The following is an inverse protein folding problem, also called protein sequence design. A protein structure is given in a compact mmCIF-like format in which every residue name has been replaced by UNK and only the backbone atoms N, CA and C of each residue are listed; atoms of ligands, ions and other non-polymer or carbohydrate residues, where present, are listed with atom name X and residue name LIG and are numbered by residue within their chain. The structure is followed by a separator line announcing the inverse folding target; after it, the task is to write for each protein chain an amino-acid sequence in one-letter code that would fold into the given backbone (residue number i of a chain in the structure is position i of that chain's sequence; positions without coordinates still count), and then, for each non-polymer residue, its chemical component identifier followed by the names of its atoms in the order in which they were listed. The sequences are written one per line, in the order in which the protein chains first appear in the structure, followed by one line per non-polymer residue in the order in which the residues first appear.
data_IF_192774546450
#
_entry.id   IF_192774546450
#
_cell.length_a   1.000
_cell.length_b   1.000
_cell.length_c   1.000
_cell.angle_alpha   90.00
_cell.angle_beta   90.00
_cell.angle_gamma   90.00
#
_symmetry.space_group_name_H-M   'P 1'
#
loop_
_entity.id
_entity.type
_entity.pdbx_description
1 polymer ?
#
# COMPACT_ATOMS: atom_id res chain seq x y z
N UNK A 1 48.07 16.88 26.63
CA UNK A 1 47.96 18.34 25.71
C UNK A 1 48.15 17.76 24.29
N UNK A 2 47.42 17.87 22.95
CA UNK A 2 45.91 18.76 22.86
C UNK A 2 45.16 18.56 21.86
N UNK A 3 44.36 17.31 21.64
CA UNK A 3 43.05 18.23 21.89
C UNK A 3 42.92 18.96 20.14
N UNK A 4 42.58 18.14 19.29
CA UNK A 4 41.83 19.02 17.74
C UNK A 4 40.41 18.46 17.60
N UNK A 5 39.32 18.48 18.24
CA UNK A 5 37.97 18.38 18.10
C UNK A 5 37.42 19.27 16.97
N UNK A 6 36.76 18.62 16.05
CA UNK A 6 36.17 19.60 15.10
C UNK A 6 34.65 19.45 15.23
N UNK A 7 34.37 20.54 15.83
CA UNK A 7 33.09 20.69 16.20
C UNK A 7 32.11 21.19 14.43
N UNK A 8 31.13 19.89 14.20
CA UNK A 8 30.71 20.40 13.40
C UNK A 8 29.47 21.80 13.61
N UNK A 9 29.12 22.01 13.13
CA UNK A 9 28.42 23.40 13.65
C UNK A 9 26.84 23.08 13.15
N UNK A 10 25.72 22.70 13.47
CA UNK A 10 24.76 21.98 13.03
C UNK A 10 24.41 23.35 13.11
N UNK A 11 23.61 24.37 12.04
CA UNK A 11 22.70 25.35 11.98
C UNK A 11 21.58 24.57 12.07
N UNK A 12 20.99 24.72 12.78
CA UNK A 12 19.42 24.04 13.10
C UNK A 12 18.99 25.61 12.64
N UNK A 13 18.44 25.84 10.85
CA UNK A 13 17.60 26.68 10.83
C UNK A 13 16.48 26.13 10.75
N UNK A 14 15.51 25.94 11.78
CA UNK A 14 14.15 25.64 11.77
C UNK A 14 13.35 26.07 10.78
N UNK A 15 13.08 25.28 9.32
CA UNK A 15 12.01 25.60 8.72
C UNK A 15 10.78 25.04 9.16
N UNK A 16 9.67 25.62 9.97
CA UNK A 16 8.97 24.90 9.89
C UNK A 16 8.13 24.04 9.38
N UNK A 17 8.79 22.63 9.44
CA UNK A 17 8.15 21.71 8.46
C UNK A 17 7.09 21.61 9.85
N UNK A 18 5.98 21.80 9.23
CA UNK A 18 4.13 21.15 9.71
C UNK A 18 4.34 19.73 9.51
N UNK A 19 4.65 18.86 11.06
CA UNK A 19 4.81 17.62 11.09
C UNK A 19 3.83 16.97 10.38
N UNK A 20 3.79 16.49 9.15
CA UNK A 20 2.88 15.60 8.61
C UNK A 20 2.29 14.54 9.21
N UNK A 21 1.02 14.32 9.66
CA UNK A 21 0.73 13.64 10.22
C UNK A 21 0.79 11.86 9.96
N UNK A 22 1.51 11.29 10.71
CA UNK A 22 2.25 10.21 10.56
C UNK A 22 2.05 9.08 9.83
N UNK A 23 2.20 8.93 8.66
CA UNK A 23 1.85 8.45 7.81
C UNK A 23 2.69 6.84 8.02
N UNK A 24 1.91 5.83 8.26
CA UNK A 24 2.26 4.87 8.63
C UNK A 24 3.00 3.79 7.48
N UNK A 25 2.56 3.95 6.51
CA UNK A 25 3.20 3.73 5.19
C UNK A 25 4.95 4.06 4.97
N UNK A 26 5.57 3.27 4.68
CA UNK A 26 7.02 3.34 4.14
C UNK A 26 7.21 3.46 2.87
N UNK A 27 7.52 3.96 2.01
CA UNK A 27 8.06 4.17 0.66
C UNK A 27 9.22 3.24 0.31
N UNK A 28 9.66 2.96 -0.59
CA UNK A 28 10.54 2.05 -1.57
C UNK A 28 10.29 2.75 -3.00
N UNK A 29 11.46 2.87 -3.48
CA UNK A 29 11.97 3.25 -4.91
C UNK A 29 12.84 2.79 -5.65
N UNK A 30 12.80 2.93 -7.18
CA UNK A 30 13.66 2.66 -8.00
C UNK A 30 15.05 2.92 -8.03
N UNK A 31 15.06 5.25 -7.64
CA UNK A 31 16.44 5.82 -7.35
C UNK A 31 17.14 5.34 -5.98
N UNK A 32 16.74 4.61 -5.07
CA UNK A 32 17.07 4.31 -3.61
C UNK A 32 17.85 3.03 -4.14
N UNK A 33 17.21 1.94 -4.53
CA UNK A 33 17.20 0.57 -4.83
C UNK A 33 18.65 0.14 -6.00
N UNK A 34 18.83 1.24 -6.54
CA UNK A 34 19.66 1.58 -7.40
C UNK A 34 19.41 0.70 -9.15
N UNK A 35 19.27 1.26 -10.08
CA UNK A 35 19.16 0.89 -11.54
C UNK A 35 18.19 1.49 -12.55
N UNK A 36 16.70 1.92 -11.55
CA UNK A 36 15.95 2.76 -11.69
C UNK A 36 15.03 3.75 -11.54
N UNK A 37 14.34 4.78 -12.25
CA UNK A 37 14.02 6.05 -11.54
C UNK A 37 12.78 6.57 -10.99
N UNK A 38 12.10 5.59 -10.61
CA UNK A 38 10.64 6.01 -9.86
C UNK A 38 10.84 5.97 -8.45
N UNK A 39 10.10 7.16 -8.18
CA UNK A 39 10.33 7.66 -6.82
C UNK A 39 8.90 7.87 -6.35
N UNK A 40 8.96 7.71 -4.42
CA UNK A 40 7.80 7.48 -4.05
C UNK A 40 8.18 8.51 -3.00
N UNK A 41 6.91 9.31 -2.63
CA UNK A 41 6.85 10.76 -1.96
C UNK A 41 5.66 10.61 -1.38
N UNK A 42 5.85 10.03 0.30
CA UNK A 42 4.54 10.40 1.40
C UNK A 42 4.08 11.64 1.07
N UNK A 43 2.69 11.08 1.33
CA UNK A 43 1.89 12.64 1.72
C UNK A 43 0.49 12.35 2.85
N UNK A 44 0.06 13.20 3.45
CA UNK A 44 -1.28 12.58 4.51
C UNK A 44 -1.80 11.82 3.24
N UNK A 45 -2.08 10.40 4.41
CA UNK A 45 -3.15 9.72 4.59
C UNK A 45 -2.56 8.44 3.16
N UNK A 46 -1.55 9.10 2.41
CA UNK A 46 -0.89 8.06 1.26
C UNK A 46 0.41 8.50 0.68
N UNK A 47 0.67 8.31 -0.61
CA UNK A 47 1.99 8.29 -1.37
C UNK A 47 1.52 8.81 -2.80
N UNK A 48 2.47 9.40 -3.25
CA UNK A 48 2.71 9.65 -5.03
C UNK A 48 3.60 8.92 -5.46
N UNK A 49 3.38 8.20 -6.40
CA UNK A 49 4.14 7.32 -6.85
C UNK A 49 4.60 7.66 -8.33
N UNK A 50 5.52 8.05 -8.57
CA UNK A 50 6.20 8.88 -9.98
C UNK A 50 7.08 7.72 -10.26
N UNK A 51 6.40 7.03 -11.62
CA UNK A 51 7.42 6.74 -12.87
C UNK A 51 7.13 6.89 -13.83
N UNK A 52 7.43 8.25 -13.93
CA UNK A 52 7.31 9.04 -14.95
C UNK A 52 8.45 9.53 -14.96
N UNK A 53 9.52 9.15 -15.96
CA UNK A 53 10.72 9.17 -16.04
C UNK A 53 11.57 10.24 -17.32
N UNK A 54 10.74 10.02 -18.04
CA UNK A 54 11.00 10.67 -19.81
C UNK A 54 11.44 9.93 -20.78
N UNK A 55 11.14 8.71 -19.78
CA UNK A 55 11.64 7.81 -21.60
C UNK A 55 10.53 6.49 -21.77
N UNK A 56 10.82 5.77 -22.25
CA UNK A 56 9.87 5.05 -23.29
C UNK A 56 10.10 3.36 -22.85
N UNK A 57 10.94 3.17 -22.38
CA UNK A 57 11.32 2.34 -21.43
C UNK A 57 10.42 1.51 -19.98
N UNK A 58 9.30 0.95 -20.32
CA UNK A 58 8.64 0.55 -19.07
C UNK A 58 9.20 -0.46 -17.74
N UNK A 59 10.44 -0.31 -17.72
CA UNK A 59 11.31 -1.45 -17.19
C UNK A 59 12.39 -1.34 -16.13
N UNK A 60 12.74 0.58 -16.12
CA UNK A 60 13.77 1.19 -15.80
C UNK A 60 12.82 2.26 -14.18
N UNK A 61 11.47 2.21 -14.50
CA UNK A 61 11.01 2.55 -13.08
C UNK A 61 9.79 2.09 -12.08
N UNK A 62 10.09 1.62 -11.15
CA UNK A 62 9.10 1.30 -9.99
C UNK A 62 8.90 2.33 -8.46
N UNK A 63 8.27 2.54 -8.12
CA UNK A 63 7.89 2.65 -7.22
C UNK A 63 6.62 2.73 -6.20
N UNK A 64 6.81 1.95 -5.08
CA UNK A 64 5.82 1.82 -4.36
C UNK A 64 5.33 2.14 -2.77
N UNK A 65 4.30 1.41 -1.70
CA UNK A 65 4.20 1.74 -0.44
C UNK A 65 3.99 0.28 0.30
N UNK A 66 4.77 0.38 1.27
CA UNK A 66 3.98 -1.22 2.01
C UNK A 66 3.98 -0.75 3.71
N UNK A 67 3.25 -1.20 4.22
CA UNK A 67 3.86 -1.39 6.01
C UNK A 67 5.01 -1.94 6.39
N UNK A 68 5.94 -1.53 7.94
CA UNK A 68 6.70 -1.73 8.45
C UNK A 68 6.00 -3.55 8.64
N UNK A 69 5.24 -3.21 8.68
CA UNK A 69 4.03 -5.08 9.72
C UNK A 69 3.37 -5.08 8.94
N UNK A 70 2.52 -6.63 8.61
CA UNK A 70 1.02 -7.11 8.06
C UNK A 70 0.45 -8.36 8.94
N UNK A 71 -0.71 -8.00 9.67
CA UNK A 71 -1.23 -9.11 9.71
C UNK A 71 -1.86 -10.44 8.97
N UNK A 72 -1.24 -10.14 7.47
CA UNK A 72 -1.52 -11.26 6.59
C UNK A 72 -0.95 -12.23 6.73
N UNK A 73 0.34 -12.07 7.30
CA UNK A 73 1.70 -13.72 7.23
C UNK A 73 0.83 -14.31 7.60
N UNK A 74 1.21 -15.61 6.93
CA UNK A 74 0.91 -16.93 7.10
C UNK A 74 -0.58 -17.01 7.59
N UNK A 75 -1.62 -16.33 6.81
CA UNK A 75 -3.13 -16.30 6.57
C UNK A 75 -3.25 -17.02 5.31
N UNK A 76 -4.21 -18.21 5.24
CA UNK A 76 -4.65 -18.98 4.40
C UNK A 76 -4.94 -17.73 2.99
N UNK A 77 -5.43 -17.94 2.01
CA UNK A 77 -5.34 -17.06 1.11
C UNK A 77 -6.90 -16.51 1.26
N UNK A 78 -8.15 -17.36 1.27
CA UNK A 78 -10.02 -17.12 1.71
C UNK A 78 -9.80 -16.39 3.08
N UNK A 79 -8.81 -15.88 4.08
CA UNK A 79 -8.75 -15.07 4.62
C UNK A 79 -7.86 -14.05 4.29
N UNK A 80 -7.76 -13.56 3.19
CA UNK A 80 -6.59 -12.09 3.13
C UNK A 80 -7.94 -11.64 2.36
N UNK A 81 -7.77 -10.18 2.84
CA UNK A 81 -8.43 -9.11 2.23
C UNK A 81 -7.42 -7.52 2.43
N UNK A 82 -7.56 -7.02 1.07
CA UNK A 82 -6.44 -5.83 0.66
C UNK A 82 -6.39 -4.99 -0.18
N UNK A 83 -6.48 -3.58 0.12
CA UNK A 83 -6.92 -2.91 -0.83
C UNK A 83 -6.26 -1.48 -1.14
N UNK A 84 -6.97 -0.68 -1.80
CA UNK A 84 -6.12 0.81 -2.02
C UNK A 84 -6.80 1.83 -2.93
N UNK A 85 -6.99 3.34 -2.64
CA UNK A 85 -7.76 3.91 -3.40
C UNK A 85 -6.45 4.71 -4.57
N UNK A 86 -6.84 4.92 -5.74
CA UNK A 86 -6.07 5.40 -6.67
C UNK A 86 -6.25 6.52 -7.40
N UNK A 87 -5.81 7.34 -8.01
CA UNK A 87 -5.55 8.45 -8.53
C UNK A 87 -4.79 8.44 -9.98
N UNK A 88 -4.90 8.46 -10.80
CA UNK A 88 -3.89 8.93 -12.00
C UNK A 88 -3.52 10.60 -12.23
N UNK A 89 -2.47 10.92 -12.10
CA UNK A 89 -2.49 12.55 -12.43
C UNK A 89 -2.50 12.85 -14.12
N UNK A 90 -3.43 13.74 -14.03
CA UNK A 90 -3.74 14.38 -15.97
C UNK A 90 -2.04 14.06 -16.94
N UNK A 91 -2.79 13.06 -18.26
CA UNK A 91 -1.43 12.62 -18.59
C UNK A 91 -1.11 11.17 -18.77
N UNK A 92 -1.74 11.02 -17.66
CA UNK A 92 -1.35 8.89 -17.44
C UNK A 92 -1.89 8.30 -17.61
N UNK A 93 -1.59 7.48 -18.58
CA UNK A 93 -2.61 6.32 -18.94
C UNK A 93 -2.16 4.85 -18.63
N UNK A 94 -3.42 4.31 -18.02
CA UNK A 94 -2.96 3.01 -17.22
C UNK A 94 -3.00 2.05 -18.37
N UNK A 95 -2.12 1.17 -17.54
CA UNK A 95 -1.03 0.05 -18.25
C UNK A 95 -0.95 -1.35 -17.62
N UNK A 96 -0.82 -2.42 -17.85
CA UNK A 96 -1.38 -3.55 -17.13
C UNK A 96 -0.10 -3.47 -16.24
N UNK A 97 -0.04 -3.93 -15.09
CA UNK A 97 0.60 -4.18 -13.51
C UNK A 97 0.68 -2.93 -13.11
N UNK A 98 -0.17 -2.21 -13.21
CA UNK A 98 0.46 -0.55 -12.69
C UNK A 98 -1.09 0.46 -12.41
N UNK A 99 -1.05 0.93 -11.44
CA UNK A 99 -1.27 0.49 -10.42
C UNK A 99 -1.47 -0.78 -9.56
N UNK A 100 -1.01 -1.75 -8.92
CA UNK A 100 -1.01 -3.21 -8.60
C UNK A 100 -1.12 -3.32 -6.99
N UNK A 101 -1.52 -4.22 -6.78
CA UNK A 101 -1.85 -4.62 -5.42
C UNK A 101 -1.02 -6.31 -5.53
N UNK A 102 0.13 -6.25 -5.06
CA UNK A 102 0.75 -7.49 -4.48
C UNK A 102 0.97 -8.20 -3.52
N UNK A 103 0.38 -9.61 -3.56
CA UNK A 103 0.78 -10.45 -2.02
C UNK A 103 1.31 -11.39 -2.09
N UNK A 104 2.43 -11.75 -1.54
CA UNK A 104 3.05 -12.90 -1.57
C UNK A 104 3.29 -14.11 -0.94
N UNK A 105 3.16 -15.28 -2.18
CA UNK A 105 2.38 -16.16 -1.93
C UNK A 105 3.61 -17.73 -1.77
N UNK A 106 3.24 -18.00 -0.43
CA UNK A 106 3.81 -19.27 0.24
C UNK A 106 2.82 -20.70 -0.25
N UNK A 107 3.45 -21.30 -1.18
CA UNK A 107 2.70 -22.61 -2.07
C UNK A 107 3.31 -24.18 -1.31
N UNK A 108 4.21 -24.02 -0.57
CA UNK A 108 4.95 -25.35 0.03
C UNK A 108 5.01 -25.24 1.69
N UNK A 109 4.56 -23.87 2.26
CA UNK A 109 4.31 -24.11 3.83
C UNK A 109 5.73 -23.48 4.58
N UNK A 110 6.55 -22.88 3.86
CA UNK A 110 7.93 -23.07 4.74
C UNK A 110 8.05 -21.61 4.84
N UNK A 111 7.35 -20.70 4.34
CA UNK A 111 7.33 -19.20 4.94
C UNK A 111 7.80 -18.23 4.11
N UNK A 112 8.43 -19.05 3.00
CA UNK A 112 9.36 -18.09 1.66
C UNK A 112 8.19 -17.96 0.81
N UNK A 113 8.59 -16.52 0.07
CA UNK A 113 7.66 -16.28 -1.06
C UNK A 113 8.43 -16.82 -2.14
N UNK A 114 7.31 -17.81 -3.03
CA UNK A 114 7.39 -18.42 -4.15
C UNK A 114 7.22 -17.69 -5.42
N UNK A 115 6.48 -16.75 -5.44
CA UNK A 115 5.86 -16.02 -6.05
C UNK A 115 5.26 -14.46 -5.60
N UNK A 116 4.28 -14.08 -6.55
CA UNK A 116 3.32 -12.90 -5.63
C UNK A 116 2.07 -13.35 -6.88
N UNK A 117 1.15 -12.87 -5.72
CA UNK A 117 -0.40 -12.78 -6.58
C UNK A 117 -0.63 -11.23 -6.72
N UNK A 118 -1.45 -10.77 -7.55
CA UNK A 118 -1.31 -9.23 -8.03
C UNK A 118 -2.87 -9.31 -8.82
N UNK A 119 -3.52 -8.02 -8.41
CA UNK A 119 -4.65 -7.57 -8.97
C UNK A 119 -4.17 -5.85 -9.77
N UNK A 120 -4.71 -5.41 -10.70
CA UNK A 120 -4.24 -4.44 -11.24
C UNK A 120 -5.78 -3.19 -12.04
N UNK A 121 -5.04 -2.07 -12.26
CA UNK A 121 -6.48 -0.97 -12.54
C UNK A 121 -6.43 -1.71 -13.75
N UNK A 122 -5.95 -2.23 -14.46
CA UNK A 122 -6.55 -2.60 -16.11
C UNK A 122 -7.57 -4.18 -16.13
N UNK A 123 -6.94 -4.91 -14.96
CA UNK A 123 -7.74 -6.38 -14.67
C UNK A 123 -8.69 -6.13 -13.48
N UNK A 124 -9.27 -5.11 -13.16
CA UNK A 124 -10.33 -4.50 -12.63
C UNK A 124 -11.07 -3.95 -13.34
N UNK A 125 -12.30 -4.65 -13.75
CA UNK A 125 -13.03 -4.05 -15.05
C UNK A 125 -14.08 -3.11 -14.43
N UNK A 126 -13.81 -2.05 -13.66
CA UNK A 126 -14.75 -1.43 -13.05
C UNK A 126 -14.93 0.08 -13.73
N UNK A 127 -14.62 -0.03 -14.42
CA UNK A 127 -15.12 1.49 -15.51
C UNK A 127 -14.20 3.01 -15.43
N UNK A 128 -13.39 2.89 -14.68
CA UNK A 128 -12.09 3.63 -15.01
C UNK A 128 -10.72 3.49 -14.26
N UNK A 129 -9.66 2.61 -15.39
CA UNK A 129 -8.62 2.18 -15.12
C UNK A 129 -7.57 3.23 -14.19
N UNK A 130 -8.01 4.60 -14.40
CA UNK A 130 -7.39 5.79 -14.12
C UNK A 130 -7.79 5.95 -12.54
N UNK A 131 -8.75 5.94 -12.23
CA UNK A 131 -9.29 6.72 -10.84
C UNK A 131 -10.15 5.27 -10.13
N UNK A 132 -9.92 4.61 -8.71
CA UNK A 132 -11.23 3.70 -8.13
C UNK A 132 -10.55 2.95 -6.92
N UNK A 133 -10.40 2.42 -6.49
CA UNK A 133 -10.40 1.49 -5.58
C UNK A 133 -10.12 -0.12 -5.59
N UNK A 134 -8.98 -0.75 -6.14
CA UNK A 134 -8.62 -1.65 -6.40
C UNK A 134 -9.04 -2.71 -4.63
N UNK A 135 -9.61 -3.64 -4.78
CA UNK A 135 -9.92 -4.33 -3.81
C UNK A 135 -9.75 -5.81 -3.97
N UNK A 136 -9.24 -6.86 -3.35
CA UNK A 136 -8.96 -8.24 -3.56
C UNK A 136 -10.53 -8.99 -3.41
N UNK A 137 -11.54 -8.09 -2.42
CA UNK A 137 -12.93 -8.25 -2.31
C UNK A 137 -13.87 -7.80 -3.96
N UNK A 138 -12.90 -7.16 -4.70
CA UNK A 138 -13.92 -7.45 -6.46
C UNK A 138 -14.08 -8.46 -6.60
N UNK A 139 -15.17 -9.09 -7.08
CA UNK A 139 -15.23 -10.21 -8.11
C UNK A 139 -14.76 -9.98 -9.24
N UNK A 140 -14.62 -8.77 -9.56
CA UNK A 140 -14.25 -7.95 -11.04
C UNK A 140 -12.83 -8.07 -11.43
N UNK A 141 -11.93 -8.25 -10.18
CA UNK A 141 -10.81 -8.16 -10.63
C UNK A 141 -9.91 -9.81 -10.74
N UNK A 142 -9.33 -9.31 -11.72
CA UNK A 142 -8.84 -10.44 -12.28
C UNK A 142 -7.28 -10.62 -11.93
N UNK A 143 -6.96 -11.92 -10.95
CA UNK A 143 -6.04 -12.27 -10.29
C UNK A 143 -4.79 -12.60 -11.51
N UNK A 144 -3.46 -11.93 -10.90
CA UNK A 144 -2.21 -12.84 -11.60
C UNK A 144 -1.48 -13.41 -10.63
N UNK A 145 -0.67 -14.90 -11.56
CA UNK A 145 0.10 -15.32 -10.53
C UNK A 145 1.23 -15.71 -11.36
N UNK A 146 2.88 -15.69 -11.02
CA UNK A 146 3.86 -16.15 -11.52
C UNK A 146 4.07 -15.75 -13.23
N UNK A 147 3.49 -15.08 -13.53
CA UNK A 147 3.81 -14.88 -15.24
C UNK A 147 2.83 -15.47 -16.08
N UNK A 148 1.92 -16.50 -15.79
CA UNK A 148 1.17 -16.81 -16.61
C UNK A 148 -0.28 -18.00 -16.13
N UNK A 149 -0.39 -17.96 -14.57
CA UNK A 149 -1.72 -18.00 -13.99
C UNK A 149 -2.54 -16.85 -13.94
N UNK A 150 -3.71 -17.24 -14.67
CA UNK A 150 -4.60 -16.08 -14.38
C UNK A 150 -5.83 -16.35 -13.53
N UNK A 151 -6.84 -16.30 -12.50
CA UNK A 151 -8.18 -16.61 -12.30
C UNK A 151 -9.09 -14.95 -12.27
N UNK A 152 -10.02 -15.48 -12.09
CA UNK A 152 -11.36 -14.31 -12.45
C UNK A 152 -11.51 -13.54 -10.85
N UNK A 153 -11.17 -14.17 -10.21
CA UNK A 153 -11.42 -13.69 -9.07
C UNK A 153 -10.21 -14.03 -7.50
N UNK A 154 -9.76 -13.34 -6.66
CA UNK A 154 -9.56 -13.82 -5.58
C UNK A 154 -10.22 -14.86 -5.08
N UNK A 155 -11.46 -14.72 -4.80
CA UNK A 155 -11.80 -16.05 -4.73
C UNK A 155 -11.73 -17.18 -4.83
N UNK A 156 -11.76 -17.11 -6.44
CA UNK A 156 -11.51 -18.20 -7.32
C UNK A 156 -10.45 -18.59 -7.02
N UNK A 157 -9.41 -18.02 -7.24
CA UNK A 157 -7.61 -17.90 -7.19
C UNK A 157 -7.82 -18.82 -5.21
N UNK A 158 -8.32 -18.33 -4.70
CA UNK A 158 -8.18 -19.43 -2.81
C UNK A 158 -8.74 -20.50 -2.87
N UNK A 159 -9.99 -20.60 -3.65
CA UNK A 159 -10.42 -21.71 -3.97
C UNK A 159 -9.77 -22.75 -4.66
N UNK A 160 -8.82 -22.21 -5.50
CA UNK A 160 -8.19 -23.64 -6.78
C UNK A 160 -6.99 -23.67 -5.59
N UNK A 161 -6.36 -23.36 -4.88
CA UNK A 161 -5.25 -23.23 -3.97
C UNK A 161 -5.54 -22.80 -2.28
N UNK A 162 -6.57 -24.05 -2.22
CA UNK A 162 -6.70 -24.27 -0.32
C UNK A 162 -5.31 -24.19 0.71
N UNK A 163 -4.50 -24.82 0.18
CA UNK A 163 -3.37 -25.40 0.66
C UNK A 163 -2.18 -23.79 1.42
N UNK A 164 -2.41 -23.09 0.01
CA UNK A 164 -1.67 -22.17 -0.11
C UNK A 164 -2.10 -20.55 1.05
N UNK A 165 -0.72 -20.32 1.27
CA UNK A 165 -0.53 -19.07 2.24
C UNK A 165 -0.31 -17.31 1.67
N UNK A 166 0.01 -16.57 2.66
CA UNK A 166 0.48 -15.29 2.44
C UNK A 166 1.83 -15.64 2.84
N UNK A 167 3.14 -15.63 2.13
CA UNK A 167 4.46 -16.18 3.30
C UNK A 167 4.60 -14.94 4.21
N UNK A 168 5.93 -15.26 4.58
CA UNK A 168 6.54 -13.95 5.95
C UNK A 168 6.71 -12.66 5.36
N UNK A 169 6.99 -12.44 3.60
CA UNK A 169 7.47 -11.19 3.10
C UNK A 169 6.12 -10.07 3.30
N UNK A 170 6.41 -8.74 3.23
CA UNK A 170 5.27 -7.80 3.07
C UNK A 170 4.45 -7.60 2.03
N UNK A 171 2.96 -7.81 2.26
CA UNK A 171 2.21 -7.28 0.60
C UNK A 171 2.60 -5.75 0.67
N UNK A 172 2.30 -4.86 -0.52
CA UNK A 172 2.68 -4.14 -0.98
C UNK A 172 1.93 -3.34 -2.12
N UNK A 173 1.81 -2.25 -2.30
CA UNK A 173 1.48 -1.23 -4.02
C UNK A 173 2.59 -0.92 -4.65
N UNK A 174 2.58 -0.90 -5.26
CA UNK A 174 3.99 -0.81 -6.70
C UNK A 174 2.78 -0.51 -7.84
N UNK A 175 3.82 0.97 -8.64
CA UNK A 175 3.52 1.27 -10.28
C UNK A 175 5.06 1.09 -10.51
N UNK A 176 5.41 0.11 -11.55
CA UNK A 176 5.78 -0.43 -12.25
C UNK A 176 5.87 -0.38 -13.62
N UNK A 177 4.88 0.78 -14.18
CA UNK A 177 4.87 1.07 -15.54
C UNK A 177 4.76 2.52 -15.65
N UNK A 178 5.44 3.35 -16.92
CA UNK A 178 5.03 4.67 -16.72
C UNK A 178 4.10 5.73 -16.17
N UNK A 179 4.23 6.34 -15.63
CA UNK A 179 2.37 6.96 -14.80
C UNK A 179 2.72 7.71 -13.29
N UNK A 180 1.90 8.70 -13.04
CA UNK A 180 2.20 9.23 -12.08
C UNK A 180 0.66 9.04 -11.56
N UNK A 181 0.73 8.43 -10.12
CA UNK A 181 -0.20 7.95 -9.69
C UNK A 181 -0.27 8.61 -7.93
N UNK A 182 -1.19 8.78 -7.17
CA UNK A 182 -2.05 9.00 -6.17
C UNK A 182 -2.49 7.85 -5.26
N UNK A 183 -1.45 7.56 -4.56
CA UNK A 183 -2.17 6.20 -3.51
C UNK A 183 -3.04 6.53 -2.21
N UNK A 184 -3.71 6.51 -1.98
CA UNK A 184 -4.73 6.62 -0.10
C UNK A 184 -5.12 5.37 -0.16
N UNK A 185 -5.62 5.65 1.33
CA UNK A 185 -6.74 4.38 1.92
C UNK A 185 -5.88 2.86 1.68
N UNK A 186 -4.81 2.64 2.06
CA UNK A 186 -4.00 1.79 1.67
C UNK A 186 -3.97 0.48 2.56
N UNK A 187 -4.45 -0.69 2.11
CA UNK A 187 -5.10 -1.77 3.10
C UNK A 187 -4.21 -2.94 2.98
N UNK A 188 -3.55 -3.54 3.95
CA UNK A 188 -2.44 -4.24 2.98
C UNK A 188 -2.28 -5.14 4.77
N UNK A 189 -3.23 -5.51 5.40
CA UNK A 189 -3.02 -6.12 6.55
C UNK A 189 -3.08 -5.70 7.87
N UNK A 190 -2.30 -4.46 7.55
CA UNK A 190 -2.66 -2.80 8.44
C UNK A 190 -3.70 -1.98 7.54
N UNK A 191 -4.18 -1.37 8.45
CA UNK A 191 -5.39 -0.54 7.90
C UNK A 191 -6.14 -1.37 8.01
N UNK A 192 -6.37 -2.71 7.50
CA UNK A 192 -7.63 -3.37 7.58
C UNK A 192 -8.00 -3.82 8.84
N UNK A 193 -7.46 -3.78 10.14
CA UNK A 193 -7.98 -3.98 11.15
C UNK A 193 -9.67 -3.94 11.37
N UNK A 194 -9.99 -5.15 11.53
CA UNK A 194 -11.50 -4.72 12.77
C UNK A 194 -10.89 -4.35 14.43
N UNK A 195 -10.97 -3.26 14.79
CA UNK A 195 -10.44 -2.47 15.70
C UNK A 195 -9.80 -1.37 14.58
N UNK A 196 -9.68 -0.73 13.33
CA UNK A 196 -9.53 0.47 13.20
C UNK A 196 -11.09 1.08 12.61
N UNK A 197 -10.87 2.45 13.02
CA UNK A 197 -12.30 3.44 12.66
C UNK A 197 -11.98 3.79 11.17
N UNK A 198 -13.06 3.49 10.40
CA UNK A 198 -13.40 3.51 8.84
C UNK A 198 -14.97 4.02 8.26
N UNK A 199 -15.78 4.84 9.55
CA UNK A 199 -16.54 4.95 9.38
C UNK A 199 -17.11 5.69 10.62
N UNK A 200 -17.86 6.79 10.64
CA UNK A 200 -18.37 7.56 11.74
C UNK A 200 -18.89 6.75 12.95
N UNK A 201 -20.33 6.31 12.33
CA UNK A 201 -20.95 5.14 13.20
C UNK A 201 -20.27 4.42 14.15
N UNK A 202 -19.31 3.82 13.98
CA UNK A 202 -18.39 2.47 14.23
C UNK A 202 -17.78 3.51 15.56
N UNK A 203 -17.63 4.59 15.89
CA UNK A 203 -16.88 5.37 16.69
C UNK A 203 -17.93 5.99 17.92
N UNK A 204 -19.28 5.80 17.31
CA UNK A 204 -19.76 6.02 18.12
C UNK A 204 -20.73 5.33 19.75
N UNK A 205 -21.37 5.57 20.01
CA UNK A 205 -22.31 4.54 21.13
C UNK A 205 -20.73 3.89 21.99
N UNK A 206 -19.69 4.53 22.66
CA UNK A 206 -18.59 4.08 22.93
C UNK A 206 -17.92 2.87 21.82
N UNK A 207 -18.03 2.80 21.09
CA UNK A 207 -17.18 1.98 19.88
C UNK A 207 -15.75 2.41 19.45
N UNK A 208 -15.66 3.47 19.53
CA UNK A 208 -14.46 3.89 19.66
C UNK A 208 -13.03 3.64 20.62
N UNK A 209 -13.97 2.99 21.53
CA UNK A 209 -12.69 2.55 22.68
C UNK A 209 -12.02 1.22 22.36
N UNK A 210 -12.27 0.43 21.21
CA UNK A 210 -11.90 -0.96 20.69
C UNK A 210 -11.22 -0.68 19.46
N UNK A 211 -11.24 0.48 18.88
CA UNK A 211 -10.85 1.53 17.30
C UNK A 211 -9.55 1.91 18.05
N UNK A 212 -8.94 2.30 16.50
CA UNK A 212 -7.64 2.45 16.79
C UNK A 212 -7.39 3.23 15.46
N UNK A 213 -5.87 3.93 14.89
CA UNK A 213 -5.89 4.48 14.02
C UNK A 213 -4.82 3.35 13.30
N UNK A 214 -5.12 4.16 11.63
CA UNK A 214 -4.47 3.05 11.21
C UNK A 214 -2.80 3.05 11.45
N UNK A 215 -2.03 3.67 12.42
CA UNK A 215 -0.97 3.86 12.89
C UNK A 215 -0.94 3.08 14.41
N UNK A 216 -2.09 2.58 14.59
CA UNK A 216 -2.23 1.56 15.36
C UNK A 216 -2.37 2.41 17.29
N UNK A 217 -2.57 3.78 17.17
CA UNK A 217 -3.04 4.74 18.36
C UNK A 217 -4.32 4.61 18.37
N UNK A 218 -4.67 4.36 20.07
CA UNK A 218 -6.29 4.41 20.75
C UNK A 218 -6.46 6.15 20.12
N UNK A 219 -7.93 5.95 20.37
CA UNK A 219 -8.78 7.43 19.90
C UNK A 219 -8.93 7.66 21.62
N UNK A 220 -9.03 8.89 21.63
CA UNK A 220 -8.81 9.79 23.08
C UNK A 220 -10.71 9.69 23.65
N UNK A 221 -11.07 9.74 22.65
CA UNK A 221 -12.78 9.56 22.86
C UNK A 221 -13.66 9.74 21.63
N UNK A 222 -15.07 9.40 21.35
CA UNK A 222 -16.12 9.64 20.55
C UNK A 222 -15.36 10.52 19.16
N UNK A 223 -15.77 11.89 19.73
CA UNK A 223 -15.37 12.95 18.64
C UNK A 223 -13.79 12.33 17.80
N UNK A 224 -12.83 12.59 18.49
CA UNK A 224 -11.51 11.97 17.89
C UNK A 224 -11.47 11.33 16.89
N UNK A 225 -12.33 10.03 16.94
CA UNK A 225 -12.41 8.90 16.70
C UNK A 225 -13.22 9.04 15.04
N UNK A 226 -14.27 10.16 15.40
CA UNK A 226 -15.42 10.55 13.99
C UNK A 226 -14.31 11.16 13.17
N UNK A 227 -13.61 12.58 13.75
CA UNK A 227 -12.62 13.68 13.33
C UNK A 227 -12.06 12.53 12.25
N UNK A 228 -11.07 11.77 12.82
CA UNK A 228 -10.38 10.63 11.88
C UNK A 228 -10.50 10.00 11.00
N UNK A 229 -11.87 9.68 10.76
CA UNK A 229 -12.47 8.93 10.20
C UNK A 229 -13.31 9.99 8.63
N UNK A 230 -13.48 11.58 9.40
CA UNK A 230 -13.95 12.25 8.61
C UNK A 230 -12.53 12.80 7.38
N UNK A 231 -11.70 12.65 8.05
CA UNK A 231 -10.43 13.71 7.76
C UNK A 231 -9.43 12.59 7.47
N UNK A 232 -8.90 11.69 7.91
CA UNK A 232 -8.12 10.90 8.26
C UNK A 232 -6.61 11.62 8.65
N UNK A 233 -6.96 12.38 10.11
CA UNK A 233 -6.11 13.33 11.06
C UNK A 233 -5.95 12.70 12.28
#
# INVERSE_FOLDING_TARGET
MSIFALVLVVAILGSGSTAVAANPLLCFSGTTDGGFNGTCTLIAGGAVLNTFDGDTNPNNNYAGVFFATSSLSGKPLSAVSASFTYAASAGTTASGGSPRLSIPIDTNADGVTDNYAFIDTLGCNDGSANTGTLSLSDSTCTVAYGGGGSWVSWAAFAAANPTWKVSNSLPFVIADQPGMWTITNVQLGQGEAAGVATKKDECKKGGWADLTRANGTSFKNQGDCIQYVNTGK
#
